data_IF_335461019528
#
_entry.id   IF_335461019528
#
_cell.length_a   1.000
_cell.length_b   1.000
_cell.length_c   1.000
_cell.angle_alpha   90.00
_cell.angle_beta   90.00
_cell.angle_gamma   90.00
#
_symmetry.space_group_name_H-M   'P 1'
#
loop_
_entity.id
_entity.type
_entity.pdbx_description
1 polymer ?
#
# COMPACT_ATOMS: atom_id res chain seq x y z
N UNK A 1 -5.58 0.23 9.67
CA UNK A 1 -6.40 0.24 8.52
C UNK A 1 -8.10 0.82 8.70
N UNK A 2 -8.40 1.46 8.36
CA UNK A 2 -9.72 2.08 8.90
C UNK A 2 -10.64 2.52 7.31
N UNK A 3 -12.48 2.07 7.52
CA UNK A 3 -13.17 2.39 6.82
C UNK A 3 -13.17 3.70 6.69
N UNK A 4 -13.34 4.87 5.90
CA UNK A 4 -12.90 5.93 6.08
C UNK A 4 -14.63 6.61 6.37
N UNK A 5 -15.56 5.93 6.09
CA UNK A 5 -17.05 6.47 5.82
C UNK A 5 -17.73 6.09 7.31
N UNK A 6 -16.91 4.81 7.81
CA UNK A 6 -17.61 3.82 9.27
C UNK A 6 -16.80 4.24 10.56
N UNK A 7 -15.15 5.00 10.00
CA UNK A 7 -14.54 5.11 11.13
C UNK A 7 -13.67 3.62 11.67
N UNK A 8 -14.74 2.41 11.42
CA UNK A 8 -14.61 1.05 11.25
C UNK A 8 -12.85 0.41 11.39
N UNK A 9 -12.39 0.16 11.72
CA UNK A 9 -11.10 -0.78 11.86
C UNK A 9 -11.14 -1.77 11.02
N UNK A 10 -10.31 -2.15 9.95
CA UNK A 10 -10.60 -3.46 8.81
C UNK A 10 -9.79 -4.41 9.21
N UNK A 11 -10.69 -5.37 9.89
CA UNK A 11 -9.45 -6.39 10.41
C UNK A 11 -9.43 -7.66 9.46
N UNK A 12 -8.93 -9.06 9.51
CA UNK A 12 -9.88 -10.43 8.92
C UNK A 12 -10.47 -10.54 9.08
N UNK A 13 -11.40 -10.28 9.92
CA UNK A 13 -13.06 -10.71 10.44
C UNK A 13 -13.66 -10.05 9.44
N UNK A 14 -13.19 -9.02 8.79
CA UNK A 14 -14.36 -8.46 7.95
C UNK A 14 -14.36 -8.91 6.82
N UNK A 15 -13.21 -9.90 6.57
CA UNK A 15 -13.00 -10.87 5.26
C UNK A 15 -12.82 -9.65 4.19
N UNK A 16 -11.80 -8.39 4.29
CA UNK A 16 -11.35 -7.65 3.06
C UNK A 16 -10.15 -8.81 2.40
N UNK A 17 -10.41 -8.13 1.17
CA UNK A 17 -9.47 -8.23 0.30
C UNK A 17 -7.87 -7.11 0.41
N UNK A 18 -6.73 -7.51 0.89
CA UNK A 18 -5.97 -6.12 0.63
C UNK A 18 -4.94 -6.69 -0.32
N UNK A 19 -4.49 -5.98 -1.37
CA UNK A 19 -3.45 -6.27 -2.25
C UNK A 19 -2.81 -4.95 -2.61
N UNK A 20 -1.34 -5.16 -2.57
CA UNK A 20 -0.23 -4.42 -2.94
C UNK A 20 -0.17 -4.51 -4.79
N UNK A 21 -0.67 -3.95 -5.49
CA UNK A 21 -0.14 -3.81 -6.92
C UNK A 21 0.85 -2.69 -7.39
N UNK A 22 1.97 -3.48 -7.83
CA UNK A 22 2.90 -3.35 -8.67
C UNK A 22 2.79 -2.15 -9.94
N UNK A 23 3.50 -1.48 -10.29
CA UNK A 23 3.58 -0.55 -11.21
C UNK A 23 3.31 -1.68 -12.44
N UNK A 24 4.21 -2.61 -12.58
CA UNK A 24 4.27 -3.80 -14.26
C UNK A 24 3.19 -4.68 -13.62
N UNK A 25 2.23 -4.04 -12.54
CA UNK A 25 0.89 -4.75 -12.71
C UNK A 25 0.81 -6.51 -11.89
N UNK A 26 1.99 -6.45 -11.35
CA UNK A 26 1.99 -7.62 -10.34
C UNK A 26 1.27 -7.55 -9.80
N UNK A 27 0.52 -8.37 -8.42
CA UNK A 27 -0.61 -8.45 -7.46
C UNK A 27 0.07 -8.88 -6.49
N UNK A 28 0.42 -8.72 -5.11
CA UNK A 28 0.77 -9.03 -3.91
C UNK A 28 -0.49 -8.95 -2.69
N UNK A 29 -0.39 -10.56 -2.67
CA UNK A 29 -2.02 -10.11 -1.60
C UNK A 29 -1.46 -10.66 0.10
N UNK A 30 -1.85 -9.48 0.82
CA UNK A 30 -1.42 -9.18 1.89
C UNK A 30 -2.21 -10.60 2.84
N UNK A 31 -1.63 -10.23 4.14
CA UNK A 31 -1.96 -11.65 5.11
C UNK A 31 -2.39 -10.51 6.25
N UNK A 32 -3.22 -10.80 7.28
CA UNK A 32 -3.36 -10.59 8.68
C UNK A 32 -2.43 -10.87 9.42
N UNK A 33 -1.41 -10.46 10.19
CA UNK A 33 -0.71 -10.98 11.05
C UNK A 33 0.02 -10.02 12.41
N UNK A 34 0.10 -10.70 13.23
CA UNK A 34 0.47 -9.84 14.38
C UNK A 34 2.34 -9.80 14.20
N UNK A 35 2.81 -8.24 14.05
CA UNK A 35 4.68 -7.71 14.25
C UNK A 35 5.01 -8.42 15.14
N UNK A 36 5.81 -9.01 14.60
CA UNK A 36 6.57 -10.26 15.42
C UNK A 36 6.36 -11.29 16.18
N UNK A 37 5.35 -11.64 16.63
CA UNK A 37 4.12 -12.55 16.78
C UNK A 37 3.27 -12.34 18.63
N UNK A 38 3.90 -10.95 18.75
CA UNK A 38 3.57 -9.96 19.73
C UNK A 38 3.02 -8.82 19.88
N UNK A 39 3.33 -8.19 18.62
CA UNK A 39 2.82 -6.67 18.36
C UNK A 39 1.69 -6.89 17.78
N UNK A 40 0.83 -5.45 17.21
CA UNK A 40 -0.48 -5.18 16.48
C UNK A 40 -0.37 -6.23 15.49
N UNK A 41 -1.73 -6.46 15.11
CA UNK A 41 -2.47 -6.37 13.93
C UNK A 41 -2.42 -5.89 12.85
N UNK A 42 -2.01 -6.14 11.83
CA UNK A 42 -1.34 -5.23 10.89
C UNK A 42 -1.69 -6.30 9.68
N UNK A 43 -2.05 -5.33 8.34
CA UNK A 43 -1.89 -6.33 7.53
C UNK A 43 -0.58 -6.09 6.80
N UNK A 44 0.01 -7.24 6.22
CA UNK A 44 1.76 -7.44 6.00
C UNK A 44 1.84 -8.59 4.18
N UNK A 45 2.28 -7.75 3.70
CA UNK A 45 2.97 -8.42 2.94
C UNK A 45 4.27 -8.03 1.99
N UNK A 46 5.36 -9.24 1.65
CA UNK A 46 6.44 -8.44 1.10
C UNK A 46 7.11 -9.08 -0.33
N UNK A 47 7.43 -8.23 -0.53
CA UNK A 47 8.15 -8.26 -2.40
C UNK A 47 9.61 -8.31 -2.25
N UNK A 48 10.41 -9.55 -2.92
CA UNK A 48 11.28 -9.66 -3.49
C UNK A 48 11.72 -8.83 -4.36
N UNK A 49 13.04 -8.24 -4.30
CA UNK A 49 13.39 -6.84 -5.44
C UNK A 49 13.96 -8.01 -6.49
N UNK A 50 13.63 -8.16 -7.99
CA UNK A 50 14.33 -9.29 -8.83
C UNK A 50 15.79 -8.23 -8.87
N UNK A 51 16.44 -9.44 -9.57
CA UNK A 51 17.68 -8.88 -10.01
C UNK A 51 17.69 -8.05 -11.48
N UNK A 52 16.91 -8.09 -12.18
CA UNK A 52 16.50 -7.11 -13.11
C UNK A 52 15.50 -5.73 -12.92
N UNK A 53 14.88 -6.09 -11.91
CA UNK A 53 14.32 -4.36 -11.76
C UNK A 53 14.83 -3.45 -12.31
N UNK A 54 14.43 -2.61 -12.61
CA UNK A 54 15.16 -1.53 -13.39
C UNK A 54 15.33 -0.75 -11.75
N UNK A 55 16.04 0.17 -11.75
CA UNK A 55 16.60 1.19 -11.14
C UNK A 55 15.71 2.43 -10.71
N UNK A 56 15.19 3.22 -9.65
CA UNK A 56 14.53 4.32 -9.67
C UNK A 56 13.30 3.41 -8.48
N UNK A 57 12.57 4.40 -8.53
CA UNK A 57 10.92 4.65 -7.51
C UNK A 57 9.87 3.46 -7.93
N UNK A 58 9.96 2.44 -6.75
CA UNK A 58 8.73 1.36 -6.76
C UNK A 58 8.10 2.30 -6.90
N UNK A 59 6.90 2.19 -7.90
CA UNK A 59 5.64 2.52 -7.97
C UNK A 59 4.65 1.60 -7.51
N UNK A 60 3.88 1.75 -6.36
CA UNK A 60 3.44 0.91 -6.01
C UNK A 60 1.69 1.48 -5.78
N UNK A 61 0.38 0.35 -5.29
CA UNK A 61 -0.65 0.90 -4.78
C UNK A 61 -1.37 -0.27 -4.32
N UNK A 62 -1.97 0.60 -2.96
CA UNK A 62 -2.61 -0.76 -1.99
C UNK A 62 -4.32 -0.23 -2.31
N UNK A 63 -4.33 -1.70 -2.92
CA UNK A 63 -6.17 -1.99 -2.99
C UNK A 63 -6.86 -2.64 -2.08
N UNK A 64 -8.30 -2.40 -1.29
CA UNK A 64 -8.73 -2.64 -0.12
C UNK A 64 -10.42 -3.24 -0.93
N UNK A 65 -10.72 -3.84 -1.21
CA UNK A 65 -11.89 -4.78 -1.10
C UNK A 65 -12.43 -4.68 0.14
N UNK A 66 -13.54 -4.18 0.27
CA UNK A 66 -14.72 -4.47 1.49
C UNK A 66 -15.55 -5.58 1.05
N UNK A 67 -15.80 -6.44 2.44
CA UNK A 67 -16.75 -7.25 1.89
C UNK A 67 -18.61 -6.98 1.14
N UNK A 68 -19.01 -5.68 1.78
CA UNK A 68 -20.00 -5.16 0.65
C UNK A 68 -19.73 -4.11 -0.93
N UNK A 69 -18.48 -4.85 -1.27
CA UNK A 69 -18.07 -4.57 -2.65
C UNK A 69 -17.40 -3.12 -2.72
N UNK A 70 -17.48 -2.28 -1.72
CA UNK A 70 -16.73 -1.17 -1.69
C UNK A 70 -15.52 -1.18 -2.27
N UNK A 71 -14.21 -0.88 -2.59
CA UNK A 71 -13.02 -0.55 -2.87
C UNK A 71 -12.49 0.78 -2.77
N UNK A 72 -11.51 0.81 -1.64
CA UNK A 72 -10.60 1.90 -1.11
C UNK A 72 -9.22 1.63 -1.84
N UNK A 73 -8.88 2.62 -2.42
CA UNK A 73 -7.47 2.60 -2.73
C UNK A 73 -6.42 3.57 -3.04
N UNK A 74 -5.09 3.30 -1.89
CA UNK A 74 -4.21 4.54 -2.11
C UNK A 74 -3.05 3.88 -2.83
N UNK A 75 -2.81 5.30 -3.30
CA UNK A 75 -1.50 5.27 -3.79
C UNK A 75 -0.55 6.78 -3.68
N UNK A 76 0.49 6.00 -2.86
CA UNK A 76 1.39 7.05 -2.54
C UNK A 76 2.01 7.96 -3.56
N UNK A 77 1.84 8.12 -4.80
CA UNK A 77 1.93 9.00 -5.79
C UNK A 77 1.22 10.33 -6.17
N UNK A 78 -0.16 9.45 -5.50
CA UNK A 78 -1.02 10.62 -5.45
C UNK A 78 -1.46 11.03 -4.40
N UNK A 79 -0.65 10.81 -2.81
CA UNK A 79 -1.38 11.15 -2.00
C UNK A 79 0.22 11.93 -1.36
N UNK A 80 -0.24 13.42 -2.21
CA UNK A 80 0.65 15.11 -1.76
C UNK A 80 2.03 14.56 -0.91
N UNK A 81 2.88 13.42 -1.71
CA UNK A 81 4.07 13.98 -1.24
C UNK A 81 5.20 14.72 -3.03
N UNK A 82 4.06 14.46 -3.76
CA UNK A 82 4.06 15.57 -5.41
C UNK A 82 3.07 16.74 -4.75
N UNK A 83 3.52 17.68 -3.98
CA UNK A 83 2.69 19.27 -4.06
C UNK A 83 3.08 19.51 -5.92
N UNK A 84 2.15 19.45 -6.75
CA UNK A 84 2.20 20.19 -8.36
C UNK A 84 2.13 21.63 -8.64
N UNK A 85 1.84 21.97 -7.36
CA UNK A 85 1.70 23.36 -7.39
C UNK A 85 2.61 24.57 -7.55
N UNK A 86 3.47 23.40 -5.83
CA UNK A 86 4.55 24.25 -5.38
C UNK A 86 6.14 23.61 -5.85
N UNK A 87 6.52 22.55 -7.25
CA UNK A 87 7.34 21.83 -7.49
C UNK A 87 7.92 21.16 -6.80
N UNK A 88 7.50 21.13 -4.96
CA UNK A 88 8.62 19.85 -4.10
C UNK A 88 7.86 18.79 -4.73
N UNK A 89 8.88 17.80 -4.94
CA UNK A 89 9.12 16.22 -5.06
C UNK A 89 9.46 16.13 -3.88
N UNK A 90 9.10 15.28 -2.89
CA UNK A 90 9.76 14.66 -1.44
C UNK A 90 10.78 13.60 -1.70
N UNK A 91 10.51 13.19 -3.02
CA UNK A 91 11.36 11.48 -3.59
C UNK A 91 12.66 12.00 -3.19
N UNK A 92 13.61 11.39 -2.16
CA UNK A 92 14.80 11.48 -2.05
C UNK A 92 15.55 11.30 -3.46
N UNK A 93 15.87 11.99 -3.73
CA UNK A 93 16.84 11.78 -4.93
C UNK A 93 18.63 11.66 -4.76
N UNK A 94 18.85 10.79 -4.88
CA UNK A 94 20.71 10.36 -5.09
C UNK A 94 20.71 11.30 -5.80
N UNK A 95 21.59 12.20 -5.55
CA UNK A 95 22.47 13.60 -6.55
C UNK A 95 23.95 12.84 -6.54
N UNK A 96 24.11 12.20 -7.73
CA UNK A 96 25.59 11.62 -8.11
C UNK A 96 26.80 13.30 -7.82
#
# INVERSE_FOLDING_TARGET
>A
MFDTSTGKRLTSLDTPSVKLVLSHGQELTARFARKGGTGPWTWVTAWDVPADYPLGALGYQIVVKAKDGRTGTFDPNLVALVNKDRGIDQRLQIVE
#
